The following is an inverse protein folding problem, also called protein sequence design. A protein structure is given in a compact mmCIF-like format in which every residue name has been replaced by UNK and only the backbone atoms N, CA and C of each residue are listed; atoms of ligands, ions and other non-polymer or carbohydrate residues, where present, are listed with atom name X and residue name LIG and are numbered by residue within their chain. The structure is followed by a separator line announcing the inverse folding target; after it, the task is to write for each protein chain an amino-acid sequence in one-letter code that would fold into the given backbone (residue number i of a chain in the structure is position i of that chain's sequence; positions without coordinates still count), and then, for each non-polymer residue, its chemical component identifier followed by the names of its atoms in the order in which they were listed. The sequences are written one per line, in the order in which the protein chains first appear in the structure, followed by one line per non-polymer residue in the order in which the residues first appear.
data_IF_098500397281
#
_entry.id   IF_098500397281
#
_cell.length_a   1.000
_cell.length_b   1.000
_cell.length_c   1.000
_cell.angle_alpha   90.00
_cell.angle_beta   90.00
_cell.angle_gamma   90.00
#
_symmetry.space_group_name_H-M   'P 1'
#
loop_
_entity.id
_entity.type
_entity.pdbx_description
1 polymer ?
#
# COMPACT_ATOMS: atom_id res chain seq x y z
N UNK A 1 10.39 -16.57 -14.28
CA UNK A 1 9.34 -15.88 -12.73
C UNK A 1 7.72 -16.01 -13.51
N UNK A 2 7.14 -16.78 -12.68
CA UNK A 2 5.91 -17.27 -13.18
C UNK A 2 4.65 -16.33 -12.81
N UNK A 3 3.67 -15.60 -13.82
CA UNK A 3 3.38 -14.64 -13.41
C UNK A 3 1.81 -15.23 -13.21
N UNK A 4 1.18 -15.06 -12.32
CA UNK A 4 -0.31 -15.33 -11.85
C UNK A 4 -1.32 -14.35 -11.18
N UNK A 5 -2.11 -14.20 -12.21
CA UNK A 5 -3.33 -13.39 -12.11
C UNK A 5 -3.89 -13.62 -10.91
N UNK A 6 -4.36 -12.58 -9.78
CA UNK A 6 -5.24 -13.29 -8.68
C UNK A 6 -6.40 -11.99 -7.84
N UNK A 7 -7.45 -12.69 -7.63
CA UNK A 7 -8.63 -12.09 -7.66
C UNK A 7 -8.51 -11.48 -6.32
N UNK A 8 -8.61 -10.35 -5.78
CA UNK A 8 -8.96 -10.09 -4.05
C UNK A 8 -10.60 -9.88 -4.67
N UNK A 9 -11.44 -10.70 -4.33
CA UNK A 9 -12.86 -10.52 -4.68
C UNK A 9 -13.61 -10.28 -3.96
N UNK A 10 -14.47 -9.19 -3.63
CA UNK A 10 -14.70 -8.29 -2.29
C UNK A 10 -16.93 -8.50 -2.31
N UNK A 11 -17.08 -9.12 -1.35
CA UNK A 11 -18.85 -9.23 -1.47
C UNK A 11 -19.26 -7.73 -1.02
N UNK A 12 -20.53 -7.59 -0.90
CA UNK A 12 -21.52 -6.10 -0.96
C UNK A 12 -21.21 -5.87 1.08
N UNK A 13 -20.46 -7.29 1.34
CA UNK A 13 -20.64 -7.19 3.35
C UNK A 13 -18.92 -6.45 3.78
N UNK A 14 -17.92 -6.16 2.35
CA UNK A 14 -16.92 -5.61 2.62
C UNK A 14 -16.21 -7.06 3.03
N UNK A 15 -16.45 -8.31 3.29
CA UNK A 15 -15.70 -9.20 2.85
C UNK A 15 -14.88 -9.87 1.90
N UNK A 16 -13.87 -10.38 1.93
CA UNK A 16 -12.99 -11.10 1.00
C UNK A 16 -13.29 -12.77 0.48
N UNK A 17 -13.00 -12.83 -0.83
CA UNK A 17 -13.47 -14.71 -1.22
C UNK A 17 -11.88 -15.37 -0.56
N UNK A 18 -11.46 -16.19 0.28
CA UNK A 18 -10.17 -16.93 -0.09
C UNK A 18 -10.43 -18.25 0.12
N UNK A 19 -9.63 -19.21 -0.66
CA UNK A 19 -9.68 -20.97 -0.86
C UNK A 19 -8.94 -21.05 -0.64
N UNK A 20 -8.58 -22.44 0.33
CA UNK A 20 -7.77 -23.57 0.73
C UNK A 20 -7.12 -24.25 -0.37
N UNK A 21 -5.57 -24.43 -0.37
CA UNK A 21 -4.83 -24.66 -1.08
C UNK A 21 -5.06 -26.41 -0.96
N UNK A 22 -5.10 -27.28 -2.09
CA UNK A 22 -5.12 -28.38 -2.21
C UNK A 22 -3.91 -29.06 -1.01
N UNK A 23 -3.99 -30.15 -0.41
CA UNK A 23 -2.97 -30.25 0.52
C UNK A 23 -1.65 -30.77 0.09
N UNK A 24 -1.61 -31.50 -1.78
CA UNK A 24 -0.81 -32.13 -2.53
C UNK A 24 -0.13 -31.29 -3.07
N UNK A 25 -0.26 -29.51 -3.83
CA UNK A 25 0.39 -29.40 -3.87
C UNK A 25 1.39 -28.07 -3.24
N UNK A 26 2.19 -27.39 -3.92
CA UNK A 26 3.27 -26.69 -3.11
C UNK A 26 2.65 -25.30 -2.00
N UNK A 27 2.79 -25.60 -0.89
CA UNK A 27 1.94 -24.62 0.34
C UNK A 27 0.69 -25.27 0.61
N UNK A 28 0.42 -26.73 0.12
CA UNK A 28 -0.70 -27.08 0.59
C UNK A 28 -1.61 -27.37 2.14
N UNK A 29 -2.42 -26.92 2.17
CA UNK A 29 -3.34 -26.42 3.04
C UNK A 29 -3.08 -24.99 3.70
N UNK A 30 -2.50 -24.16 2.93
CA UNK A 30 -2.89 -22.68 3.43
C UNK A 30 -3.75 -22.27 2.76
N UNK A 31 -4.52 -21.13 3.17
CA UNK A 31 -5.45 -20.31 2.95
C UNK A 31 -5.04 -19.26 1.29
N UNK A 32 -5.27 -18.83 0.93
CA UNK A 32 -5.40 -17.70 -0.29
C UNK A 32 -6.19 -17.35 -1.17
N UNK A 33 -5.85 -15.91 -2.05
CA UNK A 33 -6.49 -15.12 -2.55
C UNK A 33 -6.50 -15.98 -4.19
N UNK A 34 -7.99 -16.42 -4.50
CA UNK A 34 -8.30 -17.17 -5.60
C UNK A 34 -7.20 -16.87 -6.74
N UNK A 35 -7.41 -17.43 -8.38
CA UNK A 35 -6.62 -16.48 -9.17
C UNK A 35 -5.71 -18.03 -9.92
N UNK A 36 -5.07 -17.77 -10.71
CA UNK A 36 -3.74 -18.85 -11.18
C UNK A 36 -3.35 -18.38 -12.33
N UNK A 37 -2.67 -19.15 -13.29
CA UNK A 37 -1.27 -19.00 -14.20
C UNK A 37 -2.17 -17.92 -15.17
N UNK A 38 -1.12 -17.05 -15.72
CA UNK A 38 -1.56 -16.46 -17.32
C UNK A 38 -1.07 -17.58 -18.28
N UNK A 39 -2.14 -17.75 -18.88
CA UNK A 39 -1.80 -18.69 -20.48
C UNK A 39 -1.34 -17.79 -21.73
N UNK A 40 -0.73 -18.36 -23.01
CA UNK A 40 -0.41 -17.88 -23.40
C UNK A 40 -1.59 -16.70 -24.19
N UNK A 41 -0.69 -15.70 -24.52
CA UNK A 41 -1.69 -14.48 -25.18
C UNK A 41 -2.24 -13.85 -24.21
N UNK A 42 -2.96 -14.39 -23.31
CA UNK A 42 -3.92 -13.64 -21.89
C UNK A 42 -3.13 -12.35 -21.78
N UNK A 43 -4.11 -11.32 -20.97
CA UNK A 43 -3.97 -10.38 -20.64
C UNK A 43 -4.61 -10.86 -18.88
N UNK A 44 -4.23 -10.07 -17.66
CA UNK A 44 -4.44 -10.21 -16.79
C UNK A 44 -5.81 -10.60 -16.06
N UNK A 45 -6.67 -9.52 -16.92
CA UNK A 45 -8.35 -9.60 -16.71
C UNK A 45 -8.54 -10.80 -17.30
N UNK A 46 -8.33 -11.47 -18.51
CA UNK A 46 -8.50 -12.43 -19.34
C UNK A 46 -8.55 -13.45 -18.66
N UNK A 47 -7.41 -13.71 -17.98
CA UNK A 47 -6.95 -14.90 -16.45
C UNK A 47 -7.60 -14.84 -15.53
N UNK A 48 -7.77 -13.42 -15.07
CA UNK A 48 -8.97 -14.01 -14.04
C UNK A 48 -9.81 -14.02 -14.28
N UNK A 49 -10.72 -13.78 -15.26
CA UNK A 49 -11.91 -14.44 -16.06
C UNK A 49 -12.31 -15.41 -16.02
N UNK A 50 -11.06 -16.06 -16.32
CA UNK A 50 -10.96 -17.71 -16.85
C UNK A 50 -10.74 -18.59 -15.54
N UNK A 51 -9.92 -17.73 -14.62
CA UNK A 51 -9.34 -18.60 -13.51
C UNK A 51 -10.75 -18.86 -12.44
N UNK A 52 -11.00 -17.90 -12.03
CA UNK A 52 -11.83 -17.52 -11.23
C UNK A 52 -13.53 -18.01 -11.99
N UNK A 53 -14.04 -18.75 -12.91
CA UNK A 53 -15.08 -19.24 -13.36
C UNK A 53 -14.73 -20.50 -13.26
N UNK A 54 -13.46 -20.20 -13.55
CA UNK A 54 -13.53 -22.38 -13.20
C UNK A 54 -13.15 -23.12 -12.05
N UNK A 55 -12.66 -22.12 -10.80
CA UNK A 55 -12.76 -22.68 -9.57
C UNK A 55 -13.33 -21.93 -8.35
N UNK A 56 -14.42 -20.84 -8.83
CA UNK A 56 -15.24 -20.23 -8.00
C UNK A 56 -16.43 -20.00 -8.43
N UNK A 57 -17.02 -20.71 -10.10
CA UNK A 57 -18.31 -20.26 -10.75
C UNK A 57 -18.60 -18.69 -10.43
N UNK A 58 -17.57 -17.95 -10.53
CA UNK A 58 -17.70 -16.42 -10.56
C UNK A 58 -17.28 -16.15 -12.13
N UNK A 59 -18.34 -15.10 -12.79
CA UNK A 59 -17.97 -14.84 -14.25
C UNK A 59 -17.87 -13.58 -13.13
N UNK A 60 -16.74 -12.44 -13.86
CA UNK A 60 -15.89 -11.07 -13.21
C UNK A 60 -16.57 -10.08 -14.39
N UNK A 61 -17.43 -9.45 -13.88
CA UNK A 61 -17.83 -7.81 -14.75
C UNK A 61 -17.09 -7.00 -14.95
N UNK A 62 -16.08 -6.92 -14.25
CA UNK A 62 -14.68 -5.27 -13.82
C UNK A 62 -13.94 -6.32 -12.53
N UNK A 63 -12.54 -5.79 -12.70
CA UNK A 63 -11.69 -5.61 -12.24
C UNK A 63 -11.14 -4.40 -12.72
N UNK A 64 -10.63 -3.77 -10.97
CA UNK A 64 -9.19 -2.76 -10.64
C UNK A 64 -7.91 -3.32 -9.93
N UNK A 65 -6.71 -2.60 -10.94
CA UNK A 65 -5.52 -3.09 -11.02
C UNK A 65 -5.49 -2.67 -9.05
N UNK A 66 -4.85 -3.70 -8.60
CA UNK A 66 -4.33 -2.95 -7.17
C UNK A 66 -3.21 -2.95 -6.65
N UNK A 67 -2.32 -4.46 -6.53
CA UNK A 67 -0.96 -4.29 -6.40
C UNK A 67 -0.44 -5.20 -6.94
N UNK A 68 1.00 -5.28 -7.44
CA UNK A 68 1.77 -5.86 -8.22
C UNK A 68 2.99 -6.43 -7.11
N UNK A 69 3.26 -7.83 -6.91
CA UNK A 69 3.50 -8.52 -5.84
C UNK A 69 4.91 -9.22 -6.40
N UNK A 70 6.30 -9.04 -6.46
CA UNK A 70 7.25 -10.21 -6.49
C UNK A 70 7.84 -10.74 -5.87
N UNK A 71 7.82 -12.13 -5.51
CA UNK A 71 8.13 -13.10 -4.56
C UNK A 71 9.17 -14.00 -4.61
N UNK A 72 10.41 -13.89 -4.48
CA UNK A 72 11.29 -15.38 -4.87
C UNK A 72 11.14 -16.21 -3.69
N UNK A 73 10.65 -17.43 -3.67
CA UNK A 73 10.99 -18.70 -2.95
C UNK A 73 12.24 -19.32 -3.19
N UNK A 74 12.67 -20.26 -2.08
CA UNK A 74 13.48 -20.73 -2.72
C UNK A 74 13.85 -21.82 -3.90
N UNK A 75 12.49 -22.16 -4.19
CA UNK A 75 11.96 -23.00 -5.32
C UNK A 75 11.57 -22.17 -6.63
N UNK A 76 10.79 -21.63 -6.74
CA UNK A 76 10.39 -20.89 -7.48
C UNK A 76 9.97 -19.39 -7.64
N UNK A 77 9.97 -18.55 -8.45
CA UNK A 77 9.68 -16.76 -8.35
C UNK A 77 8.63 -16.68 -8.83
N UNK A 78 7.36 -15.87 -7.98
CA UNK A 78 6.34 -16.15 -8.74
C UNK A 78 6.36 -13.70 -8.37
N UNK A 79 5.49 -13.63 -9.71
CA UNK A 79 4.68 -11.88 -9.58
C UNK A 79 3.27 -12.48 -9.72
N UNK A 80 3.29 -11.52 -8.32
CA UNK A 80 1.39 -11.99 -8.52
C UNK A 80 0.67 -10.36 -8.77
N UNK A 81 -0.15 -9.95 -10.10
CA UNK A 81 -0.77 -9.37 -10.51
C UNK A 81 -2.17 -9.36 -10.09
N UNK A 82 -2.38 -8.48 -9.03
CA UNK A 82 -3.20 -8.50 -8.40
C UNK A 82 -4.23 -7.64 -8.10
N UNK A 83 -6.12 -8.21 -8.55
CA UNK A 83 -6.60 -6.90 -8.85
C UNK A 83 -7.89 -7.59 -7.83
N UNK A 84 -8.88 -6.17 -7.73
CA UNK A 84 -9.95 -5.93 -6.87
C UNK A 84 -10.82 -6.46 -7.61
N UNK A 85 -11.90 -7.19 -7.45
CA UNK A 85 -13.42 -7.61 -8.38
C UNK A 85 -14.46 -7.14 -7.13
N UNK A 86 -15.02 -6.44 -7.60
CA UNK A 86 -16.24 -5.81 -6.50
C UNK A 86 -17.66 -6.04 -7.67
N UNK A 87 -17.57 -6.12 -9.00
CA UNK A 87 -18.57 -6.49 -9.78
C UNK A 87 -18.55 -7.85 -10.44
N UNK A 88 -19.05 -8.82 -10.07
CA UNK A 88 -19.49 -10.31 -10.85
C UNK A 88 -20.66 -10.96 -10.55
N UNK A 89 -20.68 -11.73 -11.20
CA UNK A 89 -21.93 -12.93 -11.53
C UNK A 89 -21.79 -14.02 -10.96
N UNK A 90 -22.56 -14.90 -10.68
CA UNK A 90 -22.72 -15.95 -9.85
C UNK A 90 -22.58 -16.30 -8.44
N UNK A 91 -22.41 -17.28 -7.62
CA UNK A 91 -22.62 -18.07 -6.60
C UNK A 91 -21.41 -18.25 -5.92
N UNK A 92 -20.08 -17.66 -5.27
CA UNK A 92 -19.23 -17.93 -5.25
C UNK A 92 -19.37 -20.01 -4.48
N UNK A 93 -18.33 -20.67 -5.18
CA UNK A 93 -18.31 -22.44 -5.18
C UNK A 93 -17.30 -22.82 -5.53
N UNK A 94 -16.35 -23.63 -4.29
CA UNK A 94 -15.16 -24.44 -4.66
C UNK A 94 -15.48 -25.35 -6.23
N UNK A 95 -15.13 -25.19 -6.93
CA UNK A 95 -15.26 -25.89 -8.48
C UNK A 95 -14.66 -27.27 -8.58
N UNK A 96 -13.34 -26.59 -7.41
CA UNK A 96 -12.39 -28.41 -7.88
C UNK A 96 -12.91 -28.86 -6.18
N UNK A 97 -13.71 -28.55 -5.02
CA UNK A 97 -13.78 -29.02 -3.83
C UNK A 97 -12.79 -28.95 -2.88
N UNK A 98 -12.46 -27.49 -3.15
CA UNK A 98 -11.86 -27.00 -2.03
C UNK A 98 -12.27 -26.20 -1.31
N UNK A 99 -12.32 -25.65 -0.33
CA UNK A 99 -12.94 -25.14 1.11
C UNK A 99 -13.03 -23.17 0.28
N UNK A 100 -13.65 -22.75 0.99
CA UNK A 100 -13.95 -21.46 0.54
C UNK A 100 -14.27 -20.49 1.47
N UNK A 101 -14.29 -19.52 1.77
CA UNK A 101 -14.61 -18.70 2.86
C UNK A 101 -14.72 -17.25 2.44
N UNK A 102 -15.54 -16.67 2.86
CA UNK A 102 -16.05 -15.00 3.20
C UNK A 102 -15.54 -15.27 4.54
N UNK A 103 -14.35 -13.55 3.96
CA UNK A 103 -13.57 -13.03 5.50
C UNK A 103 -13.46 -11.61 5.82
N UNK A 104 -13.62 -11.21 6.96
CA UNK A 104 -13.99 -9.94 6.97
C UNK A 104 -11.83 -9.50 6.98
N UNK A 105 -11.71 -8.32 6.31
CA UNK A 105 -10.10 -7.88 6.14
C UNK A 105 -9.47 -7.95 7.28
N UNK A 106 -10.18 -7.55 8.60
CA UNK A 106 -9.43 -7.64 9.25
C UNK A 106 -9.06 -8.91 10.41
N UNK A 107 -10.19 -9.98 9.80
CA UNK A 107 -9.57 -11.60 10.14
C UNK A 107 -8.87 -12.58 9.25
N UNK A 108 -8.37 -11.90 8.56
CA UNK A 108 -7.35 -12.29 7.87
C UNK A 108 -6.35 -13.02 8.06
N UNK A 109 -5.81 -12.57 9.61
CA UNK A 109 -4.73 -12.56 10.39
C UNK A 109 -4.70 -14.10 11.04
N UNK A 110 -6.17 -14.56 11.05
CA UNK A 110 -6.45 -15.91 11.91
C UNK A 110 -5.97 -16.89 10.96
N UNK A 111 -5.73 -16.92 10.06
CA UNK A 111 -6.02 -18.12 8.59
C UNK A 111 -3.79 -17.53 8.25
N UNK A 112 -3.58 -19.05 8.22
CA UNK A 112 -2.21 -18.70 7.45
C UNK A 112 -2.27 -18.82 5.92
N UNK A 113 -1.30 -17.62 5.86
CA UNK A 113 -1.26 -17.91 4.47
C UNK A 113 0.63 -17.95 3.64
N UNK A 114 0.47 -18.03 2.50
CA UNK A 114 1.97 -17.82 1.55
C UNK A 114 2.60 -16.75 1.82
N UNK A 115 3.93 -16.00 1.81
CA UNK A 115 4.31 -15.04 2.55
C UNK A 115 3.95 -13.54 0.84
N UNK A 116 3.82 -14.76 -0.02
CA UNK A 116 3.36 -13.59 -1.05
C UNK A 116 1.75 -12.80 -1.13
N UNK A 117 1.09 -13.66 -0.26
CA UNK A 117 -0.33 -13.32 -0.07
C UNK A 117 -0.24 -12.61 1.29
N UNK A 118 0.35 -12.69 1.98
CA UNK A 118 0.91 -11.48 3.56
C UNK A 118 0.91 -10.19 2.53
N UNK A 119 1.73 -10.09 1.72
CA UNK A 119 2.03 -8.84 1.10
C UNK A 119 0.59 -8.11 0.29
N UNK A 120 -0.33 -9.08 0.39
CA UNK A 120 -1.45 -8.83 -0.64
C UNK A 120 -2.73 -8.34 0.60
N UNK A 121 -2.51 -8.94 2.21
CA UNK A 121 -3.09 -8.56 3.45
C UNK A 121 -2.47 -7.46 3.92
N UNK A 122 -1.19 -6.79 4.24
CA UNK A 122 -0.75 -5.95 3.77
C UNK A 122 -0.96 -4.40 3.62
N UNK A 123 -1.02 -4.88 2.02
CA UNK A 123 -2.01 -3.47 1.10
C UNK A 123 -3.15 -3.41 1.57
N UNK A 124 -4.23 -5.05 1.73
CA UNK A 124 -5.58 -4.27 2.20
C UNK A 124 -5.94 -3.71 3.49
N UNK A 125 -4.56 -3.58 4.06
CA UNK A 125 -4.93 -3.29 5.36
C UNK A 125 -4.58 -2.08 5.85
N UNK A 126 -3.99 -1.56 4.33
CA UNK A 126 -3.84 0.35 4.45
C UNK A 126 -4.49 1.04 4.94
N UNK A 127 -4.18 1.79 5.53
CA UNK A 127 -5.36 2.96 6.22
C UNK A 127 -5.66 3.76 5.39
N UNK A 128 -6.52 4.40 4.78
CA UNK A 128 -6.99 5.35 4.18
C UNK A 128 -6.39 6.82 4.19
N UNK A 129 -6.15 7.02 5.50
CA UNK A 129 -5.57 8.27 5.96
C UNK A 129 -4.11 8.38 6.32
N UNK A 130 -3.10 9.10 5.92
CA UNK A 130 -1.61 9.49 5.73
C UNK A 130 -1.85 10.70 6.25
N UNK A 131 -1.82 11.41 7.84
CA UNK A 131 -1.79 12.45 8.37
C UNK A 131 -0.08 12.73 8.49
N UNK A 132 0.40 13.74 8.10
CA UNK A 132 1.99 14.49 8.28
C UNK A 132 1.88 15.92 9.10
N UNK A 133 2.50 15.21 9.75
CA UNK A 133 3.12 16.14 11.29
C UNK A 133 4.65 16.90 10.40
N UNK A 134 4.36 18.15 10.14
CA UNK A 134 4.99 19.10 9.51
C UNK A 134 5.83 20.21 10.55
N UNK A 135 7.43 20.35 10.50
CA UNK A 135 7.67 21.72 10.97
C UNK A 135 7.04 22.95 11.00
N UNK A 136 5.93 22.96 10.19
CA UNK A 136 5.04 24.35 9.93
C UNK A 136 3.91 24.40 11.00
N UNK A 137 4.23 23.44 11.58
CA UNK A 137 2.75 23.17 13.31
C UNK A 137 3.77 23.85 14.34
N UNK A 138 4.71 23.99 14.33
CA UNK A 138 5.87 24.60 15.33
C UNK A 138 7.13 23.82 15.89
N UNK A 139 7.15 24.48 16.93
CA UNK A 139 8.57 23.55 17.81
C UNK A 139 8.64 21.77 17.82
N UNK A 140 9.47 21.59 18.25
CA UNK A 140 9.44 20.01 18.61
C UNK A 140 8.44 19.80 19.68
N UNK A 141 7.84 20.50 20.84
CA UNK A 141 6.95 20.41 21.58
C UNK A 141 5.37 20.22 21.20
N UNK A 142 4.90 21.52 20.08
CA UNK A 142 3.84 21.48 19.54
C UNK A 142 3.99 20.29 18.03
N UNK A 143 5.11 19.92 17.80
CA UNK A 143 4.47 18.89 17.29
C UNK A 143 4.12 17.20 17.52
N UNK A 144 4.79 16.78 18.86
CA UNK A 144 4.36 15.94 19.50
C UNK A 144 3.27 15.71 20.29
N UNK A 145 2.88 17.24 20.50
CA UNK A 145 1.30 17.34 20.74
C UNK A 145 0.36 17.39 19.84
N UNK A 146 1.09 17.51 18.02
CA UNK A 146 -0.50 17.93 17.23
C UNK A 146 -0.45 16.08 16.84
N UNK A 147 0.34 15.05 16.95
CA UNK A 147 1.19 13.64 16.80
C UNK A 147 0.21 13.17 17.50
N UNK A 148 0.15 12.97 19.09
CA UNK A 148 -0.71 12.75 20.31
C UNK A 148 -2.27 12.82 19.88
N UNK A 149 -2.55 14.02 19.76
CA UNK A 149 -4.07 14.78 18.57
C UNK A 149 -4.26 13.63 17.70
N UNK A 150 -3.62 13.52 16.60
CA UNK A 150 -3.68 12.57 15.83
C UNK A 150 -3.90 11.06 15.99
N UNK A 151 -3.17 10.39 16.86
CA UNK A 151 -2.98 9.16 17.41
C UNK A 151 -4.39 8.86 18.50
N UNK A 152 -4.98 10.42 19.05
CA UNK A 152 -6.12 10.07 19.71
C UNK A 152 -7.61 9.99 19.43
N UNK A 153 -7.10 10.92 18.12
CA UNK A 153 -8.05 10.66 16.59
C UNK A 153 -8.52 9.35 15.81
N UNK A 154 -7.59 8.03 16.10
CA UNK A 154 -7.65 7.22 15.30
C UNK A 154 -6.46 6.97 14.48
N UNK A 155 -5.87 7.60 14.05
CA UNK A 155 -5.01 7.46 13.06
C UNK A 155 -3.56 6.64 13.65
N UNK A 156 -3.79 5.28 12.38
CA UNK A 156 -2.77 3.93 13.05
C UNK A 156 -1.94 4.47 11.91
N UNK A 157 -1.36 5.25 10.95
CA UNK A 157 -0.25 5.35 10.03
C UNK A 157 -0.33 7.08 9.86
N UNK A 158 1.08 7.52 10.21
CA UNK A 158 1.67 8.81 10.77
C UNK A 158 2.69 9.30 9.43
N UNK A 159 2.81 10.36 8.89
CA UNK A 159 4.52 10.40 8.58
C UNK A 159 4.99 11.83 9.79
N UNK A 160 5.89 11.94 10.18
CA UNK A 160 6.78 12.68 10.34
C UNK A 160 7.91 13.32 9.47
N UNK A 161 8.13 15.10 9.22
CA UNK A 161 8.64 15.61 8.05
C UNK A 161 9.16 17.19 8.75
N UNK A 162 10.63 16.84 8.99
CA UNK A 162 10.82 17.83 9.35
C UNK A 162 12.36 18.20 7.98
N UNK A 163 12.54 19.19 7.32
CA UNK A 163 13.78 19.60 6.61
C UNK A 163 14.55 20.61 7.76
N UNK A 164 14.15 21.21 8.18
CA UNK A 164 15.28 22.36 9.04
C UNK A 164 15.99 22.09 10.38
N UNK A 165 15.64 21.26 10.66
CA UNK A 165 16.47 21.01 12.33
C UNK A 165 17.86 20.33 11.83
N UNK A 166 18.68 20.85 12.75
CA UNK A 166 19.80 20.46 12.71
C UNK A 166 20.13 18.91 12.99
N UNK A 167 20.43 17.82 12.77
CA UNK A 167 20.78 16.04 12.64
C UNK A 167 20.83 15.97 14.07
N UNK A 168 21.30 16.50 14.91
CA UNK A 168 21.05 16.02 16.39
C UNK A 168 19.36 16.63 17.04
N UNK A 169 18.87 17.10 16.74
CA UNK A 169 17.71 17.91 17.02
C UNK A 169 16.79 16.87 16.00
N UNK A 170 16.39 16.82 15.21
CA UNK A 170 15.81 15.84 14.52
C UNK A 170 16.14 14.35 15.51
N UNK A 171 17.36 13.59 15.36
CA UNK A 171 16.85 12.80 16.03
C UNK A 171 16.15 12.40 17.52
N UNK A 172 16.45 13.69 17.83
CA UNK A 172 15.93 13.61 19.20
C UNK A 172 14.67 13.71 19.30
N UNK A 173 13.55 14.77 18.47
CA UNK A 173 12.36 14.34 17.77
C UNK A 173 11.84 13.39 17.28
N UNK A 174 12.77 13.04 16.61
CA UNK A 174 12.21 11.49 15.46
C UNK A 174 12.16 10.26 17.12
N UNK A 175 13.27 10.58 17.37
CA UNK A 175 13.37 8.99 18.68
C UNK A 175 12.19 9.48 19.41
N UNK A 176 11.60 10.13 20.24
CA UNK A 176 10.11 10.45 20.64
C UNK A 176 9.24 10.55 20.23
N UNK A 177 8.86 10.30 18.78
CA UNK A 177 7.93 10.60 17.89
C UNK A 177 7.71 9.21 17.89
N UNK A 178 8.66 8.19 17.62
CA UNK A 178 8.91 6.57 17.41
C UNK A 178 8.00 5.92 18.33
N UNK A 179 9.32 6.06 19.99
CA UNK A 179 8.74 5.85 21.08
C UNK A 179 6.93 6.16 21.37
N UNK A 180 6.33 7.17 21.01
CA UNK A 180 5.19 7.49 21.27
C UNK A 180 4.16 7.14 20.65
N UNK A 181 4.68 6.31 19.07
CA UNK A 181 3.81 5.83 17.97
C UNK A 181 3.73 4.70 18.30
N UNK A 182 4.79 3.98 18.96
CA UNK A 182 4.91 2.44 19.12
C UNK A 182 4.23 1.92 20.41
N UNK A 183 4.25 2.90 21.38
CA UNK A 183 2.91 2.80 22.47
C UNK A 183 1.15 2.43 22.60
N UNK A 184 1.28 3.48 21.33
CA UNK A 184 -0.16 3.44 20.81
C UNK A 184 -0.57 2.64 19.32
N UNK A 185 0.72 1.74 18.98
CA UNK A 185 0.19 0.84 17.98
C UNK A 185 0.26 1.50 16.53
N UNK A 186 0.22 3.05 16.17
CA UNK A 186 0.72 3.89 15.18
C UNK A 186 1.91 3.05 14.09
N UNK A 187 2.01 3.28 13.23
CA UNK A 187 3.04 3.18 12.22
C UNK A 187 3.75 4.34 11.46
N UNK A 188 4.61 5.11 12.55
CA UNK A 188 5.79 6.27 11.98
C UNK A 188 6.23 6.18 10.68
N UNK A 189 5.88 7.03 10.24
CA UNK A 189 6.95 7.17 8.61
C UNK A 189 7.63 8.28 9.10
N UNK A 190 9.27 7.99 9.21
CA UNK A 190 9.87 9.12 9.40
C UNK A 190 10.47 9.53 8.25
N UNK A 191 10.21 10.69 7.25
CA UNK A 191 10.99 11.19 6.27
C UNK A 191 12.31 11.82 6.31
N UNK A 192 13.34 10.69 6.02
CA UNK A 192 14.47 10.98 6.13
C UNK A 192 15.12 9.40 4.97
N UNK A 193 16.58 9.71 5.04
CA UNK A 193 17.22 8.83 4.33
C UNK A 193 17.31 7.38 5.20
N UNK A 194 17.94 6.08 4.30
CA UNK A 194 18.43 4.74 5.00
C UNK A 194 19.16 5.03 6.39
N UNK A 195 20.31 5.66 6.37
CA UNK A 195 20.67 5.20 7.34
C UNK A 195 20.41 6.80 8.47
N UNK A 196 20.42 7.46 8.85
CA UNK A 196 18.99 8.16 9.56
C UNK A 196 18.54 7.00 10.12
N UNK A 197 17.38 6.50 9.11
CA UNK A 197 16.18 5.54 9.53
C UNK A 197 16.63 4.73 10.87
N UNK A 198 18.09 3.70 10.02
CA UNK A 198 18.43 3.17 11.11
C UNK A 198 19.34 3.42 12.36
N UNK A 199 19.99 4.77 12.47
CA UNK A 199 20.29 5.39 13.48
C UNK A 199 19.65 5.80 14.46
N UNK A 200 18.42 5.90 14.10
CA UNK A 200 16.79 6.65 14.91
C UNK A 200 16.47 5.17 15.31
N UNK A 201 16.22 3.73 14.72
CA UNK A 201 15.56 2.71 14.75
C UNK A 201 13.81 2.95 14.17
N UNK A 202 13.70 3.61 13.19
CA UNK A 202 12.79 3.60 12.74
C UNK A 202 12.40 2.34 12.16
N UNK A 203 11.08 1.74 12.19
CA UNK A 203 10.64 0.46 11.38
C UNK A 203 9.89 0.74 10.46
N UNK A 204 9.92 2.15 9.80
CA UNK A 204 9.14 2.76 8.53
C UNK A 204 9.73 4.00 8.31
N UNK A 205 10.15 4.39 7.16
CA UNK A 205 10.71 5.35 6.14
C UNK A 205 9.77 5.91 4.99
N UNK A 206 9.77 7.18 5.12
CA UNK A 206 9.05 7.83 3.97
C UNK A 206 10.35 8.36 3.45
N UNK A 207 10.52 7.70 1.99
CA UNK A 207 11.70 8.09 1.11
C UNK A 207 11.43 9.26 -0.01
N UNK A 208 11.85 10.62 0.06
CA UNK A 208 12.07 11.51 -1.00
C UNK A 208 12.33 10.89 -2.48
N UNK A 209 11.86 11.56 -3.43
CA UNK A 209 12.60 11.20 -4.97
C UNK A 209 14.03 11.19 -5.00
N UNK A 210 14.40 12.06 -4.37
CA UNK A 210 16.24 12.03 -4.29
C UNK A 210 17.15 11.10 -3.75
N UNK A 211 16.07 10.80 -2.18
CA UNK A 211 16.73 9.53 -1.78
C UNK A 211 16.30 8.28 -2.48
N UNK A 212 15.29 7.94 -2.73
CA UNK A 212 14.79 6.80 -3.13
C UNK A 212 15.89 6.26 -4.74
N UNK A 213 16.13 7.45 -5.70
CA UNK A 213 16.64 7.37 -6.20
C UNK A 213 18.57 7.03 -6.33
N UNK A 214 18.81 7.55 -5.19
CA UNK A 214 20.34 6.83 -5.06
C UNK A 214 20.01 5.13 -4.25
N UNK A 215 19.01 4.63 -4.62
CA UNK A 215 19.01 2.95 -3.94
C UNK A 215 19.13 2.31 -5.53
N UNK A 216 20.00 1.31 -5.80
CA UNK A 216 20.04 1.26 -6.85
C UNK A 216 19.44 -0.27 -7.09
N UNK A 217 18.82 -1.04 -5.95
CA UNK A 217 18.28 -2.36 -6.35
C UNK A 217 17.75 -2.66 -4.81
N UNK A 218 16.19 -3.07 -4.93
CA UNK A 218 16.12 -3.67 -3.48
C UNK A 218 17.01 -4.40 -2.57
N UNK A 219 18.05 -5.33 -3.05
CA UNK A 219 18.57 -6.06 -2.18
C UNK A 219 19.33 -5.56 -1.19
N UNK A 220 20.02 -3.43 -1.44
CA UNK A 220 20.20 -2.58 -0.80
C UNK A 220 19.56 -2.18 0.56
N UNK A 221 18.01 -2.81 0.23
CA UNK A 221 17.22 -2.26 1.61
C UNK A 221 17.70 -2.57 2.79
N UNK A 222 17.49 -2.47 3.66
CA UNK A 222 17.63 -3.26 5.23
C UNK A 222 16.35 -4.34 5.47
N UNK A 223 16.82 -5.37 5.06
CA UNK A 223 15.73 -6.62 6.30
C UNK A 223 15.10 -6.02 6.61
N UNK A 224 12.70 -6.12 6.40
CA UNK A 224 12.49 -5.11 7.56
C UNK A 224 11.95 -4.10 7.80
N UNK A 225 12.67 -3.45 7.07
CA UNK A 225 12.76 -1.90 7.33
C UNK A 225 11.17 -1.68 5.74
N UNK A 226 10.45 -0.96 5.82
CA UNK A 226 8.97 -0.71 5.62
C UNK A 226 9.18 0.34 4.93
N UNK A 227 9.07 0.98 3.67
CA UNK A 227 9.10 2.24 2.87
C UNK A 227 8.27 2.38 2.09
N UNK A 228 7.28 3.57 2.49
CA UNK A 228 6.66 4.79 1.08
C UNK A 228 7.33 5.50 0.49
N UNK A 229 7.05 6.23 -0.39
CA UNK A 229 7.68 6.90 -1.25
C UNK A 229 7.14 8.09 -2.14
N UNK A 230 7.48 9.38 -1.66
CA UNK A 230 6.99 10.68 -2.72
C UNK A 230 7.35 9.84 -4.11
N UNK A 231 6.30 10.52 -4.98
CA UNK A 231 6.43 10.26 -6.27
C UNK A 231 5.31 11.17 -7.12
N UNK A 232 5.57 11.75 -8.14
CA UNK A 232 5.23 12.76 -9.21
C UNK A 232 5.17 12.84 -10.64
N UNK A 233 5.22 11.06 -10.41
CA UNK A 233 5.53 10.93 -12.48
C UNK A 233 5.50 9.41 -12.61
N UNK A 234 5.02 8.41 -13.72
CA UNK A 234 4.99 7.13 -13.97
C UNK A 234 6.04 6.61 -13.53
N UNK A 235 7.74 7.37 -13.93
CA UNK A 235 8.93 6.65 -13.74
C UNK A 235 9.01 6.09 -12.42
N UNK A 236 8.41 7.30 -11.47
CA UNK A 236 9.01 7.45 -9.92
C UNK A 236 8.11 5.99 -9.22
N UNK A 237 7.03 6.34 -9.82
CA UNK A 237 5.82 5.26 -9.06
C UNK A 237 6.38 3.68 -9.58
N UNK A 238 6.83 3.80 -10.65
CA UNK A 238 7.40 2.40 -11.10
C UNK A 238 9.06 1.71 -10.74
N UNK A 239 10.16 2.82 -10.21
CA UNK A 239 11.09 2.90 -9.01
C UNK A 239 10.65 2.30 -8.22
N UNK A 240 9.53 3.04 -7.58
CA UNK A 240 9.03 2.38 -5.75
C UNK A 240 8.49 1.58 -6.23
N UNK A 241 7.89 0.87 -6.83
CA UNK A 241 7.43 -0.55 -6.86
C UNK A 241 8.41 -1.27 -7.03
N UNK A 242 9.02 -1.17 -7.81
CA UNK A 242 10.38 -1.90 -8.19
C UNK A 242 11.42 -2.20 -6.80
N UNK A 243 11.49 -1.28 -5.89
CA UNK A 243 12.40 -1.04 -5.05
C UNK A 243 11.23 -2.00 -3.87
N UNK A 244 10.34 -2.33 -3.77
CA UNK A 244 9.11 -3.11 -2.73
C UNK A 244 8.38 -1.63 -2.08
N UNK A 245 8.43 -0.68 -2.72
CA UNK A 245 7.03 0.34 -1.65
C UNK A 245 5.93 -0.10 -1.33
N UNK A 246 5.40 0.10 0.19
CA UNK A 246 4.67 0.07 0.70
C UNK A 246 3.18 0.34 0.18
N UNK A 247 3.60 1.85 -0.01
CA UNK A 247 2.93 2.46 -0.95
C UNK A 247 3.44 3.74 -1.78
N UNK A 248 3.16 4.08 -2.59
CA UNK A 248 3.43 6.17 -3.09
C UNK A 248 2.44 7.06 -2.04
N UNK A 249 3.12 8.47 -2.10
CA UNK A 249 2.45 9.90 -2.49
C UNK A 249 2.34 10.25 -3.52
N UNK A 250 1.40 10.60 -4.32
CA UNK A 250 1.25 11.13 -5.07
C UNK A 250 0.80 12.39 -5.49
N UNK A 251 2.18 13.37 -5.67
CA UNK A 251 1.51 14.95 -5.08
C UNK A 251 2.83 16.10 -6.12
N UNK A 252 2.61 17.58 -5.84
CA UNK A 252 0.84 17.49 -6.00
C UNK A 252 0.18 17.79 -6.58
N UNK A 253 -1.15 17.45 -5.97
CA UNK A 253 -2.53 16.51 -7.14
C UNK A 253 -3.21 18.19 -7.29
N UNK A 254 -3.44 19.42 -6.21
CA UNK A 254 -3.99 20.69 -6.24
C UNK A 254 -2.54 21.80 -5.67
N UNK A 255 -3.27 23.02 -6.52
CA UNK A 255 -2.28 24.11 -5.53
C UNK A 255 -1.90 23.58 -4.01
N UNK A 256 -0.82 23.51 -3.13
CA UNK A 256 -0.33 23.58 -1.98
C UNK A 256 -0.02 24.93 -1.62
N UNK A 257 -0.42 25.53 -0.24
CA UNK A 257 0.29 26.02 0.03
C UNK A 257 1.50 26.22 0.92
N UNK A 258 1.92 24.90 1.46
CA UNK A 258 3.27 24.48 1.46
C UNK A 258 4.44 24.53 0.28
N UNK A 259 4.09 24.23 -0.46
CA UNK A 259 4.87 24.56 -2.01
C UNK A 259 3.97 25.11 -3.18
N UNK A 260 4.48 26.61 -2.69
CA UNK A 260 3.43 27.36 -3.95
C UNK A 260 4.47 27.43 -5.37
N UNK A 261 5.43 27.11 -5.82
CA UNK A 261 6.04 27.29 -6.77
C UNK A 261 5.90 25.87 -7.31
N UNK A 262 4.98 24.66 -6.85
CA UNK A 262 5.21 23.48 -7.25
C UNK A 262 3.78 23.62 -8.71
N UNK A 263 4.02 23.60 -9.78
CA UNK A 263 3.14 22.69 -10.61
C UNK A 263 1.87 21.55 -10.34
N UNK A 264 0.80 21.77 -9.93
CA UNK A 264 -0.03 20.77 -9.55
C UNK A 264 -0.25 19.90 -10.82
N UNK A 265 -0.69 18.40 -10.66
CA UNK A 265 -0.91 17.38 -11.07
C UNK A 265 -2.39 17.83 -12.02
N UNK A 266 -3.03 17.93 -11.14
CA UNK A 266 -4.62 18.14 -11.37
C UNK A 266 -5.24 16.90 -11.50
N UNK A 267 -6.46 16.47 -11.07
CA UNK A 267 -7.49 14.87 -11.00
C UNK A 267 -7.19 14.46 -12.08
N UNK A 268 -7.20 14.83 -13.37
CA UNK A 268 -7.09 14.05 -14.61
C UNK A 268 -5.71 13.35 -14.90
N UNK A 269 -4.66 14.21 -14.65
CA UNK A 269 -3.25 13.22 -14.59
C UNK A 269 -3.36 12.35 -13.03
N UNK A 270 -3.38 12.90 -12.11
CA UNK A 270 -3.82 11.44 -11.12
C UNK A 270 -3.88 10.17 -11.12
N UNK A 271 -5.02 10.39 -11.99
CA UNK A 271 -5.98 9.68 -12.37
C UNK A 271 -5.20 8.64 -13.30
N UNK A 272 -4.94 9.28 -14.35
CA UNK A 272 -3.77 8.28 -15.10
C UNK A 272 -2.92 7.92 -14.38
N UNK A 273 -1.89 8.65 -13.87
CA UNK A 273 -1.25 7.60 -12.84
C UNK A 273 -1.94 6.86 -12.27
N UNK A 274 -2.69 6.89 -11.10
CA UNK A 274 -2.60 6.05 -10.15
C UNK A 274 -3.76 5.11 -10.86
N UNK A 275 -4.22 4.63 -11.75
CA UNK A 275 -4.54 4.00 -12.18
C UNK A 275 -3.49 2.67 -13.06
N UNK A 276 -2.63 2.92 -13.08
CA UNK A 276 -1.31 2.92 -13.82
C UNK A 276 -0.21 2.32 -12.58
N UNK A 277 -0.78 2.56 -11.35
CA UNK A 277 0.73 2.29 -10.43
C UNK A 277 0.11 1.00 -9.57
N UNK A 278 0.95 0.66 -9.65
CA UNK A 278 0.63 -1.56 -9.42
C UNK A 278 1.57 -1.63 -7.66
N UNK A 279 1.33 -0.59 -6.72
CA UNK A 279 1.57 -0.27 -5.82
C UNK A 279 0.18 0.99 -5.56
N UNK A 280 -0.18 1.07 -4.27
CA UNK A 280 -1.23 1.94 -3.60
C UNK A 280 -0.53 3.12 -3.46
N UNK A 281 -1.66 4.05 -3.79
CA UNK A 281 -1.13 5.89 -3.89
C UNK A 281 -1.96 6.72 -3.06
N UNK A 282 -1.53 7.60 -2.15
CA UNK A 282 -2.09 8.71 -1.90
C UNK A 282 -1.69 9.49 -2.52
N UNK A 283 -3.41 10.25 -2.32
CA UNK A 283 -3.54 11.47 -3.08
C UNK A 283 -2.71 12.63 -2.08
N UNK A 284 -1.79 13.48 -2.23
CA UNK A 284 -1.53 14.76 -1.79
C UNK A 284 -0.90 15.80 -2.46
N UNK A 285 -1.69 16.65 -1.59
CA UNK A 285 -1.45 18.10 -1.85
C UNK A 285 -2.71 18.88 -1.94
N UNK A 286 -2.78 20.34 -0.75
CA UNK A 286 -3.45 20.91 -0.89
C UNK A 286 -5.06 20.24 -0.56
N UNK A 287 -4.89 18.68 -0.03
CA UNK A 287 -6.18 17.82 0.11
C UNK A 287 -6.45 17.56 2.13
N UNK A 288 -7.16 17.41 2.28
CA UNK A 288 -8.04 16.78 3.78
C UNK A 288 -9.08 15.86 3.95
N UNK A 289 -9.17 14.92 4.95
CA UNK A 289 -10.28 14.30 4.69
C UNK A 289 -11.60 14.20 3.98
N UNK A 290 -11.63 15.75 3.65
CA UNK A 290 -13.16 15.55 3.54
C UNK A 290 -12.89 15.66 1.65
N UNK A 291 -11.64 15.34 0.94
CA UNK A 291 -11.35 15.17 -0.04
C UNK A 291 -11.15 13.70 -0.43
N UNK A 292 -11.70 12.53 0.41
CA UNK A 292 -11.10 11.63 0.30
C UNK A 292 -12.81 10.64 -0.71
N UNK A 293 -13.81 10.90 -0.95
CA UNK A 293 -14.84 10.57 -2.43
C UNK A 293 -13.94 10.81 -3.98
N UNK A 294 -13.83 11.67 -3.87
CA UNK A 294 -13.11 12.39 -4.52
C UNK A 294 -11.11 11.39 -5.40
N UNK A 295 -10.58 11.47 -4.42
CA UNK A 295 -9.51 10.69 -4.11
C UNK A 295 -9.66 9.55 -4.56
N UNK A 296 -10.62 9.18 -4.24
CA UNK A 296 -10.90 6.99 -4.58
C UNK A 296 -11.58 7.10 -5.57
N UNK A 297 -12.38 8.06 -6.21
CA UNK A 297 -12.98 8.20 -7.66
C UNK A 297 -12.18 8.26 -8.88
N UNK A 298 -10.72 8.87 -8.28
CA UNK A 298 -9.25 8.71 -8.87
C UNK A 298 -8.18 8.10 -8.95
N UNK A 299 -8.93 7.01 -8.52
CA UNK A 299 -7.70 5.73 -8.26
C UNK A 299 -7.00 5.98 -7.04
N UNK A 300 -7.18 7.22 -6.41
CA UNK A 300 -6.19 6.86 -5.03
C UNK A 300 -6.49 5.56 -3.98
N UNK A 301 -5.90 4.95 -3.31
CA UNK A 301 -6.02 4.14 -2.16
C UNK A 301 -6.74 5.26 -0.99
N UNK A 302 -6.09 6.39 -0.71
CA UNK A 302 -6.28 6.97 0.46
C UNK A 302 -5.80 8.67 0.23
N UNK A 303 -5.72 9.28 1.18
CA UNK A 303 -5.82 11.01 1.32
C UNK A 303 -4.40 10.66 2.36
N UNK A 304 -3.47 11.53 1.81
CA UNK A 304 -2.31 12.46 2.59
C UNK A 304 -2.54 13.81 3.01
N UNK A 305 -2.03 14.52 3.82
CA UNK A 305 -2.18 15.49 4.37
C UNK A 305 -1.69 16.56 5.42
N UNK A 306 -1.24 17.57 5.56
CA UNK A 306 -0.61 17.95 6.87
C UNK A 306 -1.82 19.01 7.40
N UNK A 307 -2.29 19.81 6.87
CA UNK A 307 -3.03 20.78 7.48
C UNK A 307 -4.49 20.62 7.52
N UNK A 308 -4.95 19.79 6.75
CA UNK A 308 -6.68 19.14 6.83
C UNK A 308 -6.58 18.27 7.64
N UNK A 309 -5.91 17.81 8.61
CA UNK A 309 -5.65 16.69 9.44
C UNK A 309 -5.41 17.45 11.17
#
# INVERSE_FOLDING_TARGET
MLKVAVGVIKNKRGEVLISKRANDVHQGGLWEFPGGKHEEGEDTSQALERELREELNISVQASTPFVEIKHCYSDVSVHLDVHIVEKFEGEACGMEGQLIKWVAISALEEHSFPAANVAIIDALKLPQYYPIVDECIGDEQLMLEHLKRLIAAGYTMIQLRVKSFSKERFKKLARRAIELCEENEVRLFVNTDIAMALEINARAVHLSVKEMMKIKNQSLLPKGLIFAASCHNKKELCLAKELGALFAVLSPVCKSQTHPGAQPLGWERFKGLAESSAIPVFALGGLGPDDMDKAQSNGAHGVAGIRGF
#
